data_IF_428039840009
#
_entry.id   IF_428039840009
#
_cell.length_a   1.000
_cell.length_b   1.000
_cell.length_c   1.000
_cell.angle_alpha   90.00
_cell.angle_beta   90.00
_cell.angle_gamma   90.00
#
_symmetry.space_group_name_H-M   'P 1'
#
loop_
_entity.id
_entity.type
_entity.pdbx_description
1 polymer ?
#
# COMPACT_ATOMS: atom_id res chain seq x y z
N UNK A 1 -16.49 21.19 -20.59
CA UNK A 1 -17.01 20.43 -20.15
C UNK A 1 -15.57 21.02 -19.03
N UNK A 2 -16.28 20.86 -17.50
CA UNK A 2 -15.89 21.49 -16.35
C UNK A 2 -14.17 20.71 -16.21
N UNK A 3 -13.18 21.33 -16.51
CA UNK A 3 -12.19 21.07 -15.70
C UNK A 3 -11.78 21.24 -14.11
N UNK A 4 -11.10 20.18 -13.69
CA UNK A 4 -10.99 19.98 -12.07
C UNK A 4 -9.58 19.68 -11.85
N UNK A 5 -8.80 19.97 -11.55
CA UNK A 5 -7.93 20.23 -11.26
C UNK A 5 -6.88 18.77 -10.56
N UNK A 6 -5.82 18.27 -10.78
CA UNK A 6 -5.88 16.94 -9.90
C UNK A 6 -5.69 17.07 -8.53
N UNK A 7 -5.71 17.36 -7.87
CA UNK A 7 -5.74 17.53 -6.34
C UNK A 7 -7.11 17.29 -5.76
N UNK A 8 -8.17 18.22 -6.52
CA UNK A 8 -9.65 18.29 -6.51
C UNK A 8 -9.77 16.35 -6.89
N UNK A 9 -9.62 15.83 -8.00
CA UNK A 9 -10.11 14.78 -8.33
C UNK A 9 -9.71 13.49 -7.66
N UNK A 10 -8.29 13.51 -6.68
CA UNK A 10 -7.95 12.94 -5.51
C UNK A 10 -8.46 12.61 -4.68
N UNK A 11 -8.51 13.79 -4.34
CA UNK A 11 -9.48 14.43 -2.71
C UNK A 11 -10.68 13.59 -2.61
N UNK A 12 -11.60 13.63 -4.04
CA UNK A 12 -13.10 13.29 -4.66
C UNK A 12 -13.02 11.64 -4.57
N UNK A 13 -11.92 10.73 -5.25
CA UNK A 13 -11.79 9.60 -5.09
C UNK A 13 -11.47 8.73 -3.69
N UNK A 14 -10.62 9.66 -3.24
CA UNK A 14 -9.99 9.29 -1.67
C UNK A 14 -11.48 9.54 -0.51
N UNK A 15 -11.78 10.58 -0.82
CA UNK A 15 -13.77 11.08 0.09
C UNK A 15 -14.53 9.40 -0.48
N UNK A 16 -14.91 9.47 -1.76
CA UNK A 16 -15.82 7.94 -2.09
C UNK A 16 -14.92 6.49 -1.08
N UNK A 17 -13.92 6.30 -1.71
CA UNK A 17 -13.50 4.99 -1.44
C UNK A 17 -13.30 5.52 0.93
N UNK A 18 -13.03 5.96 0.99
CA UNK A 18 -13.09 6.46 2.95
C UNK A 18 -14.60 6.18 3.53
N UNK A 19 -15.26 6.75 2.77
CA UNK A 19 -16.36 6.78 2.91
C UNK A 19 -17.21 5.79 3.17
N UNK A 20 -17.26 4.86 2.22
CA UNK A 20 -17.86 3.69 2.12
C UNK A 20 -19.90 3.69 1.10
N UNK A 21 -19.90 5.20 0.95
CA UNK A 21 -20.94 5.85 0.63
C UNK A 21 -21.39 5.64 -1.01
N UNK A 22 -22.70 5.44 -1.50
CA UNK A 22 -22.79 5.30 -2.82
C UNK A 22 -22.36 6.46 -3.86
N UNK A 23 -21.79 6.59 -4.63
CA UNK A 23 -20.77 7.44 -5.62
C UNK A 23 -21.67 8.14 -6.32
N UNK A 24 -23.06 7.84 -6.34
CA UNK A 24 -24.07 8.76 -6.49
C UNK A 24 -24.21 10.03 -5.52
N UNK A 25 -24.38 9.73 -4.44
CA UNK A 25 -24.12 10.41 -3.10
C UNK A 25 -23.24 11.65 -2.79
N UNK A 26 -22.13 10.69 -3.01
CA UNK A 26 -20.49 11.54 -2.95
C UNK A 26 -20.31 12.64 -4.14
N UNK A 27 -20.95 12.16 -5.59
CA UNK A 27 -20.75 13.25 -6.47
C UNK A 27 -21.73 13.74 -6.38
N UNK A 28 -23.09 13.82 -5.37
CA UNK A 28 -23.97 15.01 -6.10
C UNK A 28 -23.34 15.78 -4.59
N UNK A 29 -22.87 15.33 -3.56
CA UNK A 29 -22.49 16.64 -2.55
C UNK A 29 -21.30 17.53 -3.02
N UNK A 30 -20.51 16.39 -4.17
CA UNK A 30 -19.17 17.56 -4.71
C UNK A 30 -19.98 18.05 -5.76
N UNK A 31 -20.74 18.02 -6.04
CA UNK A 31 -21.31 19.24 -6.97
C UNK A 31 -20.87 18.28 -8.84
N UNK A 32 -20.43 17.06 -8.95
CA UNK A 32 -19.89 16.89 -10.02
C UNK A 32 -20.53 15.61 -10.34
N UNK A 33 -20.56 15.27 -11.90
CA UNK A 33 -21.15 14.25 -12.51
C UNK A 33 -20.73 12.90 -11.98
N UNK A 34 -21.48 11.66 -11.85
CA UNK A 34 -21.44 10.33 -11.53
C UNK A 34 -20.43 9.65 -12.64
N UNK A 35 -20.37 10.18 -13.76
CA UNK A 35 -19.09 9.51 -14.46
C UNK A 35 -18.72 10.08 -14.61
N UNK A 36 -17.69 11.36 -14.18
CA UNK A 36 -16.52 12.01 -13.94
C UNK A 36 -15.72 11.42 -12.84
N UNK A 37 -17.01 11.03 -11.06
CA UNK A 37 -16.77 10.65 -10.40
C UNK A 37 -16.37 8.98 -10.59
N UNK A 38 -16.63 8.30 -11.62
CA UNK A 38 -16.47 6.87 -12.06
C UNK A 38 -14.85 6.80 -12.62
N UNK A 39 -14.86 8.03 -13.42
CA UNK A 39 -13.59 7.92 -14.31
C UNK A 39 -12.40 8.42 -13.19
N UNK A 40 -12.80 9.21 -12.22
CA UNK A 40 -11.69 9.43 -11.51
C UNK A 40 -11.17 8.04 -10.45
N UNK A 41 -12.15 7.62 -10.12
CA UNK A 41 -12.08 6.35 -9.76
C UNK A 41 -11.41 5.34 -10.49
N UNK A 42 -11.65 5.10 -11.17
CA UNK A 42 -11.20 4.20 -12.28
C UNK A 42 -9.24 4.75 -12.64
N UNK A 43 -9.13 5.83 -13.00
CA UNK A 43 -8.07 6.27 -13.32
C UNK A 43 -6.84 6.39 -12.08
N UNK A 44 -7.78 6.35 -10.87
CA UNK A 44 -6.78 6.36 -9.34
C UNK A 44 -6.75 4.94 -9.44
N UNK A 45 -7.59 3.73 -9.57
CA UNK A 45 -6.95 2.22 -9.56
C UNK A 45 -6.44 2.13 -10.21
N UNK A 46 -6.44 2.08 -11.51
CA UNK A 46 -5.67 1.70 -12.26
C UNK A 46 -3.96 2.49 -12.12
N UNK A 47 -3.75 3.37 -11.26
CA UNK A 47 -2.57 4.12 -11.05
C UNK A 47 -1.82 3.62 -9.59
N UNK A 48 -3.11 2.18 -8.89
CA UNK A 48 -2.35 2.04 -7.75
C UNK A 48 -2.02 0.54 -8.14
N UNK A 49 -2.73 -0.29 -9.08
CA UNK A 49 -2.32 -1.52 -9.82
C UNK A 49 -1.25 -1.36 -10.91
N UNK A 50 -0.51 0.10 -10.87
CA UNK A 50 1.13 -0.12 -11.53
C UNK A 50 0.62 0.34 -13.09
N UNK A 51 -0.49 0.28 -13.44
CA UNK A 51 -1.02 0.33 -15.10
C UNK A 51 -0.75 1.57 -15.14
N UNK A 52 0.10 1.67 -16.32
CA UNK A 52 0.01 2.74 -16.89
C UNK A 52 -0.79 2.83 -18.22
N UNK A 53 -1.49 4.01 -18.68
CA UNK A 53 -2.12 4.28 -19.36
C UNK A 53 -1.75 4.00 -20.57
N UNK A 54 -1.32 3.02 -21.43
CA UNK A 54 -0.83 2.66 -22.62
C UNK A 54 0.91 1.79 -22.47
N UNK A 55 1.13 0.90 -22.71
CA UNK A 55 2.53 -0.04 -22.51
C UNK A 55 2.01 -0.88 -22.11
N UNK A 56 2.39 -2.13 -22.67
CA UNK A 56 2.67 -3.28 -23.23
C UNK A 56 3.36 -3.69 -21.73
N UNK A 57 3.81 -3.67 -20.70
CA UNK A 57 4.81 -4.30 -20.22
C UNK A 57 4.95 -4.22 -18.85
N UNK A 58 3.79 -4.19 -17.98
CA UNK A 58 3.79 -3.77 -16.84
C UNK A 58 3.60 -5.42 -15.94
N UNK A 59 4.74 -6.02 -14.66
CA UNK A 59 3.93 -6.78 -14.16
C UNK A 59 2.58 -7.53 -13.62
N UNK A 60 2.33 -8.58 -14.06
CA UNK A 60 1.14 -9.03 -13.95
C UNK A 60 0.92 -9.36 -12.58
N UNK A 61 -0.56 -9.71 -12.65
CA UNK A 61 -1.14 -9.85 -11.30
C UNK A 61 -0.63 -11.39 -10.35
N UNK A 62 -0.05 -12.24 -10.89
CA UNK A 62 0.27 -13.20 -10.72
C UNK A 62 1.89 -13.14 -10.09
N UNK A 63 2.97 -12.44 -10.99
CA UNK A 63 3.89 -11.21 -10.87
C UNK A 63 4.24 -11.13 -9.34
N UNK A 64 3.51 -9.90 -9.49
CA UNK A 64 2.79 -9.37 -8.18
C UNK A 64 2.43 -10.43 -6.58
N UNK A 65 1.76 -11.39 -7.05
CA UNK A 65 1.62 -12.23 -5.85
C UNK A 65 2.76 -13.03 -5.89
N UNK A 66 3.45 -13.57 -6.55
CA UNK A 66 5.13 -14.42 -6.86
C UNK A 66 5.87 -13.33 -5.95
N UNK A 67 6.46 -11.73 -6.36
CA UNK A 67 7.23 -11.27 -5.43
C UNK A 67 6.44 -11.14 -4.05
N UNK A 68 5.46 -10.90 -3.69
CA UNK A 68 4.69 -11.06 -2.44
C UNK A 68 5.17 -12.16 -1.87
N UNK A 69 4.82 -13.60 -1.91
CA UNK A 69 5.27 -14.32 -1.53
C UNK A 69 6.87 -14.58 -1.16
N UNK A 70 7.68 -13.91 -2.08
CA UNK A 70 8.94 -13.74 -2.27
C UNK A 70 9.33 -12.92 -0.84
N UNK A 71 8.96 -11.98 -1.09
CA UNK A 71 9.31 -10.95 0.11
C UNK A 71 8.94 -11.33 1.50
N UNK A 72 7.71 -12.22 1.12
CA UNK A 72 7.19 -12.60 2.98
C UNK A 72 8.38 -13.69 3.93
N UNK A 73 8.88 -14.63 2.67
CA UNK A 73 10.08 -15.87 2.84
C UNK A 73 11.17 -14.80 3.25
N UNK A 74 11.57 -13.99 2.80
CA UNK A 74 12.83 -13.17 3.39
C UNK A 74 12.35 -12.51 4.54
N UNK A 75 11.50 -12.06 4.38
CA UNK A 75 11.29 -11.00 6.04
C UNK A 75 11.17 -11.78 6.57
N UNK A 76 10.26 -13.47 7.03
CA UNK A 76 10.42 -14.17 7.90
C UNK A 76 11.99 -14.85 8.00
N UNK A 77 12.87 -15.04 6.89
CA UNK A 77 14.35 -14.94 7.18
C UNK A 77 15.24 -14.35 8.19
N UNK A 78 14.83 -12.97 7.45
CA UNK A 78 15.58 -11.88 8.15
C UNK A 78 14.87 -11.96 9.76
N UNK A 79 13.79 -11.86 10.06
CA UNK A 79 13.18 -12.08 11.08
C UNK A 79 13.98 -13.11 12.06
N UNK A 80 13.75 -13.94 11.98
CA UNK A 80 14.38 -15.38 12.44
C UNK A 80 16.01 -14.90 13.02
N UNK A 81 16.58 -14.28 12.00
CA UNK A 81 18.49 -14.33 12.35
C UNK A 81 18.36 -12.85 12.86
N UNK A 82 17.46 -12.07 12.94
CA UNK A 82 17.55 -11.23 14.35
C UNK A 82 17.44 -11.49 15.66
N UNK A 83 16.21 -12.53 15.68
CA UNK A 83 15.86 -12.93 16.80
C UNK A 83 16.73 -14.28 17.49
N UNK A 84 17.78 -14.92 16.78
CA UNK A 84 18.80 -15.74 17.29
C UNK A 84 19.75 -14.72 17.88
N UNK A 85 19.93 -13.30 16.76
CA UNK A 85 21.47 -12.47 17.17
C UNK A 85 21.08 -12.06 18.57
N UNK A 86 19.42 -11.17 19.01
CA UNK A 86 19.14 -10.99 20.17
C UNK A 86 19.05 -11.66 21.23
N UNK A 87 18.91 -13.00 21.10
CA UNK A 87 19.06 -14.33 22.21
C UNK A 87 20.46 -14.17 22.52
N UNK A 88 21.33 -14.48 21.61
CA UNK A 88 22.81 -14.77 21.72
C UNK A 88 23.36 -13.53 22.50
N UNK A 89 23.35 -12.50 22.20
CA UNK A 89 23.59 -11.04 22.58
C UNK A 89 23.14 -11.55 24.43
N UNK A 90 21.88 -11.50 23.66
CA UNK A 90 20.97 -11.24 25.55
C UNK A 90 21.54 -12.32 26.84
N UNK A 91 21.98 -14.06 26.15
CA UNK A 91 23.06 -14.88 26.96
C UNK A 91 24.38 -14.03 27.05
N UNK A 92 25.09 -13.55 25.88
CA UNK A 92 26.56 -13.36 26.20
C UNK A 92 26.43 -12.14 27.43
N UNK A 93 25.38 -10.90 27.66
CA UNK A 93 24.73 -10.46 28.21
C UNK A 93 24.66 -10.30 30.01
N UNK A 94 23.99 -11.64 30.08
CA UNK A 94 23.80 -12.39 31.54
C UNK A 94 25.00 -12.70 31.67
N UNK A 95 26.20 -13.32 31.05
CA UNK A 95 27.20 -13.63 31.96
C UNK A 95 28.61 -12.90 32.11
N UNK A 96 27.70 -11.73 33.15
CA UNK A 96 28.38 -11.19 34.30
C UNK A 96 28.70 -11.38 35.85
N UNK A 97 28.94 -12.40 36.18
CA UNK A 97 29.28 -12.96 37.84
C UNK A 97 30.55 -11.85 38.07
N UNK A 98 29.79 -10.77 39.36
CA UNK A 98 30.90 -9.99 39.56
C UNK A 98 32.53 -11.07 39.77
N UNK A 99 33.02 -9.65 39.03
CA UNK A 99 34.81 -10.25 39.81
C UNK A 99 34.42 -8.93 41.03
N UNK A 100 34.11 -10.30 42.01
CA UNK A 100 34.87 -10.24 43.50
C UNK A 100 36.61 -10.75 43.32
N UNK A 101 37.10 -9.64 43.50
CA UNK A 101 38.20 -9.42 43.97
C UNK A 101 38.95 -8.14 43.65
#
# INVERSE_FOLDING_TARGET
MKRYDQEFKRDAVTMLINSGRPLKQVAKELGVSDASLRDWRETYLEALEGRPAGGEGGPTPRDLVAENQRLRKELERVTWQRDILKKAASILSEKSPGGML
#
